data_IF_198977842360
#
_entry.id   IF_198977842360
#
_cell.length_a   1.000
_cell.length_b   1.000
_cell.length_c   1.000
_cell.angle_alpha   90.00
_cell.angle_beta   90.00
_cell.angle_gamma   90.00
#
_symmetry.space_group_name_H-M   'P 1'
#
loop_
_entity.id
_entity.type
_entity.pdbx_description
1 polymer ?
#
# COMPACT_ATOMS: atom_id res chain seq x y z
N UNK A 1 -13.40 -36.21 25.34
CA UNK A 1 -14.31 -34.80 25.07
C UNK A 1 -12.87 -33.72 24.22
N UNK A 2 -12.93 -33.64 22.61
CA UNK A 2 -12.15 -33.12 22.30
C UNK A 2 -12.73 -31.64 21.81
N UNK A 3 -11.94 -30.98 22.41
CA UNK A 3 -12.68 -28.99 22.02
C UNK A 3 -12.68 -29.05 20.54
N UNK A 4 -13.62 -29.50 19.92
CA UNK A 4 -13.27 -29.22 18.32
C UNK A 4 -14.03 -27.48 18.21
N UNK A 5 -13.38 -26.07 18.46
CA UNK A 5 -13.92 -24.91 18.42
C UNK A 5 -14.25 -24.73 16.62
N UNK A 6 -15.34 -24.77 16.23
CA UNK A 6 -16.00 -24.74 15.04
C UNK A 6 -15.19 -23.45 14.14
N UNK A 7 -14.44 -24.00 13.05
CA UNK A 7 -13.51 -23.13 12.25
C UNK A 7 -12.43 -23.37 12.58
N UNK A 8 -11.51 -24.03 13.53
CA UNK A 8 -10.19 -24.32 13.58
C UNK A 8 -9.94 -26.02 12.94
N UNK A 9 -8.25 -25.74 12.20
CA UNK A 9 -8.41 -26.79 11.47
C UNK A 9 -8.07 -27.70 12.97
N UNK A 10 -8.80 -29.26 12.18
CA UNK A 10 -7.97 -30.56 13.36
C UNK A 10 -6.48 -30.75 12.49
N UNK A 11 -5.62 -30.15 13.24
CA UNK A 11 -4.39 -30.57 13.18
C UNK A 11 -3.86 -31.34 13.70
N UNK A 12 -3.16 -32.84 13.62
CA UNK A 12 -3.45 -34.07 14.12
C UNK A 12 -1.65 -34.48 13.61
N UNK A 13 -1.14 -33.92 12.97
CA UNK A 13 -0.14 -34.34 12.08
C UNK A 13 0.58 -33.13 11.58
N UNK A 14 2.43 -33.16 11.33
CA UNK A 14 2.97 -32.03 10.38
C UNK A 14 2.77 -32.22 9.18
N UNK A 15 2.02 -33.08 8.44
CA UNK A 15 1.43 -32.67 7.03
C UNK A 15 0.64 -31.94 7.39
N UNK A 16 -0.76 -32.14 8.13
CA UNK A 16 -1.81 -31.04 8.03
C UNK A 16 -1.57 -29.36 8.95
N UNK A 17 -0.52 -29.21 9.16
CA UNK A 17 0.32 -28.21 9.50
C UNK A 17 1.41 -27.67 7.57
N UNK A 18 1.52 -28.27 7.43
CA UNK A 18 2.27 -27.74 6.00
C UNK A 18 1.35 -27.39 4.89
N UNK A 19 -0.41 -28.40 4.84
CA UNK A 19 -1.44 -27.87 4.17
C UNK A 19 -1.68 -26.16 4.57
N UNK A 20 -1.89 -26.34 6.27
CA UNK A 20 -2.41 -25.22 6.47
C UNK A 20 -1.73 -23.83 6.19
N UNK A 21 -0.41 -23.96 6.46
CA UNK A 21 0.55 -22.83 6.02
C UNK A 21 0.41 -22.48 4.29
N UNK A 22 0.37 -23.77 3.59
CA UNK A 22 0.41 -23.74 1.81
C UNK A 22 -1.58 -22.81 1.72
N UNK A 23 -2.43 -23.11 2.52
CA UNK A 23 -3.56 -22.39 2.78
C UNK A 23 -3.74 -20.96 2.90
N UNK A 24 -2.71 -20.90 4.01
CA UNK A 24 -2.88 -19.34 4.30
C UNK A 24 -1.74 -18.81 3.31
N UNK A 25 -0.79 -18.70 2.75
CA UNK A 25 -0.14 -18.54 2.30
C UNK A 25 -0.69 -18.50 0.81
N UNK A 26 -1.52 -19.37 0.12
CA UNK A 26 -2.46 -19.10 -1.21
C UNK A 26 -3.59 -17.98 -0.55
N UNK A 27 -4.30 -17.31 0.46
CA UNK A 27 -5.38 -16.86 0.36
C UNK A 27 -4.55 -15.37 0.60
N UNK A 28 -3.91 -15.19 1.04
CA UNK A 28 -2.87 -14.09 1.23
C UNK A 28 -2.61 -13.32 -0.19
N UNK A 29 -2.13 -14.67 -0.98
CA UNK A 29 -1.83 -14.56 -2.05
C UNK A 29 -2.58 -13.69 -3.09
N UNK A 30 -4.03 -14.45 -3.01
CA UNK A 30 -5.11 -13.69 -3.72
C UNK A 30 -5.79 -12.67 -3.45
N UNK A 31 -6.17 -12.59 -2.19
CA UNK A 31 -5.99 -10.84 -1.29
C UNK A 31 -5.34 -9.92 -1.99
N UNK A 32 -4.16 -9.86 -2.20
CA UNK A 32 -3.18 -8.98 -2.55
C UNK A 32 -2.96 -9.16 -4.05
N UNK A 33 -3.56 -9.69 -4.67
CA UNK A 33 -3.73 -9.45 -6.21
C UNK A 33 -5.08 -9.37 -6.36
N UNK A 34 -6.55 -9.56 -5.82
CA UNK A 34 -7.25 -9.02 -5.67
C UNK A 34 -7.26 -7.63 -5.32
N UNK A 35 -6.18 -7.16 -4.40
CA UNK A 35 -6.20 -5.52 -3.99
C UNK A 35 -5.31 -5.02 -4.83
N UNK A 36 -4.32 -5.73 -5.82
CA UNK A 36 -3.35 -5.01 -6.54
C UNK A 36 -3.56 -4.70 -7.82
N UNK A 37 -4.94 -5.52 -8.10
CA UNK A 37 -6.09 -5.36 -9.29
C UNK A 37 -5.91 -3.81 -9.58
N UNK A 38 -5.27 -2.69 -9.84
CA UNK A 38 -5.87 -1.76 -9.68
C UNK A 38 -6.79 -1.77 -10.76
N UNK A 39 -8.36 -1.09 -9.91
CA UNK A 39 -9.19 -0.73 -10.98
C UNK A 39 -8.62 0.46 -12.04
N UNK A 40 -8.80 0.28 -12.97
CA UNK A 40 -8.53 0.89 -14.41
C UNK A 40 -9.49 2.06 -14.25
N UNK A 41 -9.29 3.06 -13.40
CA UNK A 41 -10.49 4.05 -13.44
C UNK A 41 -10.30 4.50 -14.49
N UNK A 42 -11.17 3.98 -15.73
CA UNK A 42 -11.63 4.35 -16.76
C UNK A 42 -12.62 5.15 -16.88
N UNK A 43 -12.04 6.81 -16.12
CA UNK A 43 -12.64 7.68 -16.12
C UNK A 43 -11.34 8.72 -17.03
N UNK A 44 -12.26 10.18 -17.55
CA UNK A 44 -11.43 11.13 -18.66
C UNK A 44 -10.82 11.86 -17.34
N UNK A 45 -9.78 11.02 -16.31
CA UNK A 45 -9.53 12.42 -15.74
C UNK A 45 -8.63 13.00 -16.12
N UNK A 46 -8.33 14.62 -15.93
CA UNK A 46 -7.48 15.56 -16.14
C UNK A 46 -6.06 15.06 -15.24
N UNK A 47 -5.37 15.07 -16.68
CA UNK A 47 -3.77 14.14 -16.35
C UNK A 47 -3.09 15.55 -15.40
N UNK A 48 -2.57 15.60 -14.49
CA UNK A 48 -1.51 16.20 -13.92
C UNK A 48 -0.43 16.44 -14.91
N UNK A 49 0.51 17.49 -14.93
CA UNK A 49 1.32 18.52 -15.54
C UNK A 49 2.69 17.88 -14.59
N UNK A 50 3.49 17.26 -15.85
CA UNK A 50 4.53 16.23 -15.38
C UNK A 50 5.47 16.60 -14.09
N UNK A 51 5.51 17.84 -14.35
CA UNK A 51 6.46 18.87 -13.27
C UNK A 51 5.76 18.58 -11.36
N UNK A 52 4.02 18.36 -11.70
CA UNK A 52 3.70 18.31 -10.65
C UNK A 52 3.54 16.70 -9.97
N UNK A 53 3.96 16.06 -11.06
CA UNK A 53 3.76 14.13 -11.03
C UNK A 53 5.42 13.53 -10.59
N UNK A 54 6.29 14.71 -11.32
CA UNK A 54 7.84 13.80 -10.21
C UNK A 54 8.21 14.97 -9.09
N UNK A 55 7.05 15.70 -8.83
CA UNK A 55 7.64 16.08 -7.42
C UNK A 55 6.51 15.59 -6.28
N UNK A 56 5.33 14.73 -6.80
CA UNK A 56 4.86 14.18 -6.03
C UNK A 56 5.26 12.49 -5.83
N UNK A 57 6.02 12.05 -7.28
CA UNK A 57 7.37 10.87 -6.66
C UNK A 57 8.28 10.94 -5.61
N UNK A 58 9.14 11.89 -5.96
CA UNK A 58 9.83 12.63 -4.70
C UNK A 58 9.42 12.60 -3.93
N UNK A 59 8.25 13.11 -3.41
CA UNK A 59 7.30 13.09 -2.10
C UNK A 59 7.46 12.10 -1.44
N UNK A 60 6.90 11.01 -2.30
CA UNK A 60 6.86 10.03 -1.76
C UNK A 60 8.11 8.89 -1.59
N UNK A 61 8.92 8.94 -1.66
CA UNK A 61 10.15 8.26 -2.38
C UNK A 61 10.56 9.12 -0.60
N UNK A 62 10.85 10.35 -0.53
CA UNK A 62 10.95 10.93 0.83
C UNK A 62 10.35 10.25 2.19
N UNK A 63 8.96 10.19 2.11
CA UNK A 63 8.06 9.82 2.83
C UNK A 63 8.27 8.27 3.32
N UNK A 64 8.37 7.49 1.87
CA UNK A 64 8.69 5.76 2.35
C UNK A 64 10.06 5.68 3.55
N UNK A 65 10.97 6.80 2.85
CA UNK A 65 12.51 7.00 3.99
C UNK A 65 12.16 7.35 5.11
N UNK A 66 11.20 8.41 5.55
CA UNK A 66 10.71 8.51 7.22
C UNK A 66 10.48 7.57 7.69
N UNK A 67 9.10 6.71 7.23
CA UNK A 67 8.88 5.64 7.39
C UNK A 67 9.65 4.81 7.90
N UNK A 68 11.07 4.20 7.34
CA UNK A 68 11.94 3.20 7.53
C UNK A 68 13.01 3.85 8.57
N UNK A 69 13.39 5.58 8.42
CA UNK A 69 14.26 5.99 9.28
C UNK A 69 13.76 6.83 10.64
N UNK A 70 12.59 7.11 10.97
CA UNK A 70 12.50 7.75 11.59
C UNK A 70 12.99 9.37 11.74
N UNK A 71 13.44 9.62 11.05
CA UNK A 71 14.59 10.99 10.62
C UNK A 71 13.52 12.17 10.44
N UNK A 72 13.49 13.26 11.13
CA UNK A 72 12.24 14.18 11.51
C UNK A 72 13.01 15.04 9.64
N UNK A 73 14.01 15.10 9.71
CA UNK A 73 14.46 15.58 8.39
C UNK A 73 13.82 15.15 6.74
N UNK A 74 13.63 14.18 6.56
CA UNK A 74 12.74 13.74 5.82
C UNK A 74 11.71 14.04 5.87
N UNK A 75 10.83 14.04 7.33
CA UNK A 75 9.61 14.28 7.39
C UNK A 75 9.23 15.50 6.76
N UNK A 76 9.77 16.49 7.68
CA UNK A 76 10.19 18.33 7.21
C UNK A 76 10.14 18.26 5.47
N UNK A 77 11.06 17.88 5.07
CA UNK A 77 11.18 17.62 3.26
C UNK A 77 9.76 17.25 2.72
N UNK A 78 9.34 16.08 3.04
CA UNK A 78 8.12 15.90 2.56
C UNK A 78 6.60 16.75 3.03
N UNK A 79 6.51 17.52 3.77
CA UNK A 79 5.74 18.74 4.35
C UNK A 79 6.37 19.30 3.09
N UNK A 80 7.53 20.23 3.04
CA UNK A 80 7.24 20.87 2.20
C UNK A 80 7.00 20.90 0.74
N UNK A 81 7.45 19.65 0.41
CA UNK A 81 7.00 19.73 -1.21
C UNK A 81 5.58 18.96 -1.15
N UNK A 82 5.03 19.00 -0.12
CA UNK A 82 3.55 18.26 -0.06
C UNK A 82 2.33 19.85 -0.13
N UNK A 83 3.00 20.95 0.38
CA UNK A 83 2.64 22.40 1.07
C UNK A 83 3.12 22.91 -0.75
N UNK A 84 4.28 23.07 -1.14
CA UNK A 84 4.51 23.17 -2.80
C UNK A 84 3.60 22.55 -4.07
N UNK A 85 3.61 21.36 -3.77
CA UNK A 85 2.42 20.39 -4.94
C UNK A 85 1.02 21.05 -5.00
N UNK A 86 0.44 21.61 -3.32
CA UNK A 86 -0.67 21.70 -3.17
C UNK A 86 -0.74 23.74 -3.62
N UNK A 87 0.30 24.28 -4.17
CA UNK A 87 -0.09 25.27 -4.46
C UNK A 87 0.35 25.30 -6.23
N UNK A 88 1.07 24.68 -6.35
CA UNK A 88 0.79 24.25 -7.96
C UNK A 88 -0.36 23.69 -8.55
N UNK A 89 -0.85 22.95 -7.90
CA UNK A 89 -1.89 22.66 -8.04
C UNK A 89 -2.97 23.30 -8.43
N UNK A 90 -3.14 24.63 -7.10
CA UNK A 90 -4.31 25.58 -6.93
C UNK A 90 -4.12 26.86 -8.31
N UNK A 91 -2.82 26.93 -8.45
CA UNK A 91 -2.52 27.59 -9.99
C UNK A 91 -2.58 27.34 -11.31
N UNK A 92 -2.25 25.86 -11.34
CA UNK A 92 -2.78 25.05 -12.52
C UNK A 92 -4.76 24.91 -12.93
N UNK A 93 -5.12 24.72 -11.55
CA UNK A 93 -6.50 24.50 -11.62
C UNK A 93 -7.77 26.13 -12.10
N UNK A 94 -6.64 27.12 -12.42
CA UNK A 94 -6.89 28.91 -12.45
C UNK A 94 -7.26 29.00 -13.72
#
# INVERSE_FOLDING_TARGET
>A
MSTTLPGNPNIQNIKDIDEAITKLNSAILTAINLASRSKLINGNYRKLPPNIVKKITLRNQIRKRWQQTYDPRYRRTANRLTNQIRREIRDYDL
#
